data_IF_527981866135
#
_entry.id   IF_527981866135
#
_cell.length_a   1.000
_cell.length_b   1.000
_cell.length_c   1.000
_cell.angle_alpha   90.00
_cell.angle_beta   90.00
_cell.angle_gamma   90.00
#
_symmetry.space_group_name_H-M   'P 1'
#
loop_
_entity.id
_entity.type
_entity.pdbx_description
1 polymer ?
#
# COMPACT_ATOMS: atom_id res chain seq x y z
N UNK A 1 -21.88 17.61 -0.65
CA UNK A 1 -21.49 19.00 -0.37
C UNK A 1 -21.10 19.77 -1.65
N UNK A 2 -21.03 20.67 -2.72
CA UNK A 2 -20.41 21.15 -3.12
C UNK A 2 -19.13 22.07 -2.68
N UNK A 3 -18.22 22.05 -3.06
CA UNK A 3 -17.14 22.88 -2.13
C UNK A 3 -16.37 24.07 -3.21
N UNK A 4 -17.49 25.13 -2.97
CA UNK A 4 -17.46 26.28 -3.93
C UNK A 4 -15.97 27.04 -3.09
N UNK A 5 -14.57 27.01 -3.74
CA UNK A 5 -13.77 27.90 -2.84
C UNK A 5 -13.57 28.81 -4.27
N UNK A 6 -12.64 29.69 -3.89
CA UNK A 6 -12.79 30.87 -4.77
C UNK A 6 -11.77 30.86 -6.03
N UNK A 7 -11.17 29.54 -6.11
CA UNK A 7 -10.65 29.12 -7.10
C UNK A 7 -11.73 28.76 -8.26
N UNK A 8 -12.87 27.81 -8.08
CA UNK A 8 -13.75 27.10 -8.70
C UNK A 8 -14.11 28.00 -9.57
N UNK A 9 -14.08 29.81 -8.77
CA UNK A 9 -15.53 30.83 -9.13
C UNK A 9 -14.54 31.77 -10.18
N UNK A 10 -13.30 31.67 -9.89
CA UNK A 10 -12.27 32.19 -10.53
C UNK A 10 -11.58 32.24 -11.96
N UNK A 11 -11.70 30.40 -11.61
CA UNK A 11 -10.41 29.35 -12.55
C UNK A 11 -11.84 28.56 -13.07
N UNK A 12 -13.00 28.44 -13.33
CA UNK A 12 -14.03 27.43 -13.92
C UNK A 12 -13.58 26.58 -14.98
N UNK A 13 -12.71 26.97 -15.70
CA UNK A 13 -12.37 26.12 -16.94
C UNK A 13 -11.16 25.27 -16.22
N UNK A 14 -10.10 25.82 -15.04
CA UNK A 14 -8.99 24.89 -15.05
C UNK A 14 -8.85 23.97 -14.08
N UNK A 15 -10.21 24.36 -13.23
CA UNK A 15 -10.48 23.70 -11.17
C UNK A 15 -12.09 23.91 -11.46
N UNK A 16 -12.50 23.50 -12.41
CA UNK A 16 -14.08 23.13 -12.23
C UNK A 16 -14.28 22.01 -11.02
N UNK A 17 -15.76 22.11 -10.23
CA UNK A 17 -15.82 21.28 -9.01
C UNK A 17 -15.90 19.70 -9.69
N UNK A 18 -15.03 18.94 -9.41
CA UNK A 18 -15.35 17.60 -10.24
C UNK A 18 -16.06 16.35 -9.42
N UNK A 19 -17.11 16.15 -9.70
CA UNK A 19 -18.22 15.35 -9.25
C UNK A 19 -17.68 13.92 -9.00
N UNK A 20 -17.12 13.27 -9.97
CA UNK A 20 -16.49 11.89 -10.24
C UNK A 20 -15.30 11.92 -10.65
N UNK A 21 -14.25 12.12 -10.27
CA UNK A 21 -12.48 11.94 -10.51
C UNK A 21 -12.60 10.51 -11.19
N UNK A 22 -13.52 9.49 -11.04
CA UNK A 22 -13.14 8.21 -11.63
C UNK A 22 -14.08 7.74 -13.10
N UNK A 23 -14.84 8.72 -13.28
CA UNK A 23 -15.00 9.07 -15.09
C UNK A 23 -14.39 8.52 -16.08
N UNK A 24 -13.31 8.94 -15.94
CA UNK A 24 -11.94 9.08 -16.84
C UNK A 24 -11.77 10.75 -16.98
N UNK A 25 -12.24 11.36 -16.85
CA UNK A 25 -11.79 12.60 -16.99
C UNK A 25 -11.40 12.92 -15.46
N UNK A 26 -10.59 12.98 -15.14
CA UNK A 26 -9.86 13.57 -13.82
C UNK A 26 -9.78 15.11 -13.37
N UNK A 27 -9.84 15.58 -14.43
CA UNK A 27 -9.24 17.29 -14.00
C UNK A 27 -10.01 17.87 -13.66
N UNK A 28 -9.99 19.01 -12.55
CA UNK A 28 -10.79 19.34 -11.97
C UNK A 28 -10.58 19.43 -10.24
N UNK A 29 -11.53 19.86 -9.18
CA UNK A 29 -11.33 19.72 -7.96
C UNK A 29 -12.46 18.51 -7.67
N UNK A 30 -11.82 17.91 -6.56
CA UNK A 30 -13.08 16.73 -6.10
C UNK A 30 -12.35 15.71 -5.11
N UNK A 31 -13.12 14.97 -4.45
CA UNK A 31 -12.81 14.33 -2.96
C UNK A 31 -13.40 13.24 -3.43
N UNK A 32 -12.30 11.95 -2.89
CA UNK A 32 -12.32 10.67 -3.03
C UNK A 32 -11.52 10.10 -1.45
N UNK A 33 -12.20 9.17 -1.09
CA UNK A 33 -11.67 8.45 0.49
C UNK A 33 -12.39 7.52 0.20
N UNK A 34 -11.53 5.98 0.69
CA UNK A 34 -11.68 4.81 1.12
C UNK A 34 -12.41 4.44 2.50
N UNK A 35 -13.30 5.64 3.12
CA UNK A 35 -13.78 5.54 4.51
C UNK A 35 -14.89 5.17 4.89
N UNK A 36 -15.04 3.84 5.18
CA UNK A 36 -16.74 3.39 5.65
C UNK A 36 -17.15 3.81 7.32
N UNK A 37 -18.40 4.31 7.80
CA UNK A 37 -18.53 4.50 9.29
C UNK A 37 -17.47 5.28 10.21
N UNK A 38 -16.68 6.51 9.24
CA UNK A 38 -15.67 6.73 9.73
C UNK A 38 -14.55 6.14 10.24
N UNK A 39 -14.92 5.08 9.62
CA UNK A 39 -13.19 4.31 9.49
C UNK A 39 -12.63 4.31 8.22
N UNK A 40 -10.93 3.95 8.08
CA UNK A 40 -10.34 3.53 6.99
C UNK A 40 -10.94 2.07 6.79
N UNK A 41 -11.33 1.85 5.45
CA UNK A 41 -11.59 0.65 4.80
C UNK A 41 -10.32 0.34 3.71
N UNK A 42 -9.91 -0.39 4.45
CA UNK A 42 -8.60 -1.22 3.91
C UNK A 42 -8.93 -2.33 3.01
N UNK A 43 -7.91 -2.94 2.56
CA UNK A 43 -7.81 -4.23 1.55
C UNK A 43 -8.11 -5.45 2.46
N UNK A 44 -7.30 -4.99 3.72
CA UNK A 44 -7.46 -6.46 4.67
C UNK A 44 -9.00 -6.43 5.20
N UNK A 45 -9.62 -5.18 5.70
CA UNK A 45 -10.83 -5.28 6.37
C UNK A 45 -12.07 -5.53 4.79
N UNK A 46 -11.86 -5.14 3.98
CA UNK A 46 -12.33 -5.22 3.00
C UNK A 46 -13.29 -6.87 2.27
N UNK A 47 -11.29 -7.61 2.55
CA UNK A 47 -11.07 -8.93 1.44
C UNK A 47 -10.71 -10.06 2.82
N UNK A 48 -10.19 -9.42 3.76
CA UNK A 48 -9.70 -10.51 4.53
C UNK A 48 -10.37 -10.41 5.90
N UNK A 49 -11.64 -9.47 6.38
CA UNK A 49 -12.19 -9.69 7.29
C UNK A 49 -12.77 -10.95 7.30
N UNK A 50 -13.70 -10.60 9.00
CA UNK A 50 -13.89 -11.53 9.96
C UNK A 50 -14.87 -12.51 9.10
N UNK A 51 -15.28 -11.76 8.25
CA UNK A 51 -16.92 -12.36 7.63
C UNK A 51 -16.08 -13.14 6.28
N UNK A 52 -15.19 -12.83 6.35
CA UNK A 52 -14.58 -14.18 5.33
C UNK A 52 -13.88 -15.54 5.76
N UNK A 53 -13.66 -15.66 7.14
CA UNK A 53 -13.05 -16.61 7.59
C UNK A 53 -13.80 -17.83 7.69
N UNK A 54 -14.81 -17.67 7.58
CA UNK A 54 -15.94 -18.76 7.93
C UNK A 54 -15.90 -19.58 6.21
N UNK A 55 -15.08 -19.30 5.47
CA UNK A 55 -15.45 -19.93 3.98
C UNK A 55 -15.26 -21.21 3.76
N UNK A 56 -15.94 -21.86 3.08
CA UNK A 56 -15.33 -23.15 3.15
C UNK A 56 -13.77 -24.15 2.83
N UNK A 57 -13.56 -23.24 1.98
CA UNK A 57 -12.17 -23.64 1.63
C UNK A 57 -11.28 -22.62 2.47
N UNK A 58 -10.44 -23.39 3.17
CA UNK A 58 -9.44 -22.56 4.71
C UNK A 58 -8.07 -21.37 3.62
N UNK A 59 -8.62 -20.51 3.99
CA UNK A 59 -7.62 -18.91 3.78
C UNK A 59 -6.74 -18.81 5.15
N UNK A 60 -5.25 -19.09 4.72
CA UNK A 60 -4.13 -18.91 6.31
C UNK A 60 -3.65 -17.49 5.57
N UNK A 61 -4.41 -16.34 6.94
CA UNK A 61 -3.00 -15.76 6.60
C UNK A 61 -2.21 -15.47 7.94
N UNK A 62 -0.68 -15.94 7.87
CA UNK A 62 0.94 -16.06 8.14
C UNK A 62 1.14 -14.33 8.48
N UNK A 63 0.72 -13.67 9.18
CA UNK A 63 1.16 -12.62 9.51
C UNK A 63 3.09 -12.77 10.20
N UNK A 64 3.70 -11.51 10.11
CA UNK A 64 5.35 -11.20 10.91
C UNK A 64 6.00 -12.22 10.10
N UNK A 65 5.70 -12.97 8.77
CA UNK A 65 6.31 -14.19 7.94
C UNK A 65 6.50 -13.15 6.57
N UNK A 66 8.06 -13.29 6.14
CA UNK A 66 8.45 -12.59 5.07
C UNK A 66 9.60 -13.50 4.17
N UNK A 67 8.16 -13.67 2.95
CA UNK A 67 9.13 -14.35 1.92
C UNK A 67 10.39 -14.17 1.26
N UNK A 68 11.24 -15.00 1.36
CA UNK A 68 12.97 -14.55 0.91
C UNK A 68 13.26 -14.48 -0.60
N UNK A 69 12.47 -15.90 -0.84
CA UNK A 69 12.66 -16.12 -2.42
C UNK A 69 11.72 -17.24 -2.82
N UNK A 70 11.86 -17.69 -3.87
CA UNK A 70 10.99 -18.35 -4.87
C UNK A 70 12.37 -19.62 -4.97
N UNK A 71 12.06 -20.92 -4.70
CA UNK A 71 12.69 -22.08 -5.59
C UNK A 71 12.38 -22.68 -6.10
N UNK A 72 13.15 -23.30 -7.22
CA UNK A 72 12.91 -24.05 -8.08
C UNK A 72 12.85 -25.59 -7.78
N UNK A 73 11.22 -26.30 -8.48
CA UNK A 73 10.25 -27.15 -8.34
C UNK A 73 10.88 -28.09 -9.25
N UNK A 74 11.20 -27.61 -10.48
CA UNK A 74 11.34 -28.50 -11.74
C UNK A 74 12.52 -29.01 -11.68
N UNK A 75 12.77 -30.35 -12.25
CA UNK A 75 13.64 -31.27 -12.58
C UNK A 75 14.73 -30.44 -13.67
N UNK A 76 15.89 -31.06 -13.44
CA UNK A 76 16.82 -30.39 -14.95
C UNK A 76 16.31 -30.55 -16.26
N UNK A 77 16.43 -30.05 -17.02
CA UNK A 77 15.99 -30.28 -18.63
C UNK A 77 14.57 -30.04 -18.49
N UNK A 78 13.48 -29.84 -17.41
CA UNK A 78 12.04 -29.12 -17.63
C UNK A 78 11.78 -28.07 -17.29
N UNK A 79 10.55 -27.11 -18.29
CA UNK A 79 10.24 -25.93 -17.80
C UNK A 79 10.19 -25.55 -16.21
N UNK A 80 10.46 -24.47 -16.29
CA UNK A 80 10.62 -23.39 -15.23
C UNK A 80 9.67 -23.85 -14.34
N UNK A 81 9.50 -24.27 -13.38
CA UNK A 81 8.62 -24.31 -12.09
C UNK A 81 8.84 -23.56 -10.90
N UNK A 82 8.32 -22.33 -10.47
CA UNK A 82 8.34 -21.86 -9.03
C UNK A 82 7.02 -22.12 -7.79
N UNK A 83 7.44 -23.50 -7.54
CA UNK A 83 5.66 -24.08 -6.62
C UNK A 83 6.41 -23.94 -5.55
N UNK A 84 7.73 -23.53 -4.87
CA UNK A 84 8.28 -23.20 -4.01
C UNK A 84 8.67 -22.06 -3.12
N UNK A 85 7.88 -21.88 -1.91
CA UNK A 85 8.28 -20.46 -1.76
C UNK A 85 9.07 -20.72 -0.16
N UNK A 86 10.35 -19.98 -0.19
CA UNK A 86 11.04 -19.61 0.96
C UNK A 86 10.55 -18.90 1.93
N UNK A 87 10.17 -18.61 2.90
CA UNK A 87 10.17 -17.76 3.99
C UNK A 87 10.39 -17.91 5.44
N UNK A 88 10.73 -16.58 6.08
CA UNK A 88 11.41 -16.86 7.42
C UNK A 88 10.42 -15.60 8.32
N UNK A 89 10.38 -15.90 9.78
CA UNK A 89 9.88 -14.96 10.69
C UNK A 89 10.75 -13.95 11.68
N UNK A 90 11.34 -14.08 10.93
CA UNK A 90 12.78 -12.79 11.31
C UNK A 90 14.47 -13.09 10.77
N UNK A 91 14.90 -12.23 11.01
CA UNK A 91 16.52 -11.97 10.64
C UNK A 91 17.21 -13.23 10.54
N UNK A 92 17.18 -13.72 12.13
CA UNK A 92 17.67 -15.10 12.59
C UNK A 92 16.83 -16.20 12.36
N UNK A 93 15.99 -16.40 12.03
CA UNK A 93 15.02 -17.16 12.28
C UNK A 93 14.93 -18.52 11.41
N UNK A 94 14.88 -19.60 11.51
CA UNK A 94 14.79 -20.99 10.92
C UNK A 94 13.98 -20.67 9.24
N UNK A 95 14.46 -20.57 8.51
CA UNK A 95 13.86 -20.68 6.84
C UNK A 95 13.14 -21.54 6.54
N UNK A 96 11.31 -21.64 6.05
CA UNK A 96 10.89 -22.66 6.26
C UNK A 96 10.76 -22.47 4.58
N UNK A 97 9.93 -23.90 3.71
CA UNK A 97 9.96 -23.81 2.65
C UNK A 97 8.46 -24.05 2.26
N UNK A 98 7.38 -23.94 1.63
CA UNK A 98 5.83 -24.46 1.36
C UNK A 98 6.09 -24.51 0.25
N UNK A 99 5.36 -25.62 -0.13
CA UNK A 99 4.92 -26.14 -1.97
C UNK A 99 3.28 -26.01 -2.30
N UNK A 100 2.89 -25.21 -3.14
CA UNK A 100 1.98 -24.99 -3.29
C UNK A 100 1.55 -26.11 -5.07
N UNK A 101 0.28 -26.72 -5.14
CA UNK A 101 -0.32 -27.61 -5.76
C UNK A 101 0.08 -27.36 -7.83
N UNK A 102 -0.69 -25.94 -7.32
CA UNK A 102 -0.98 -24.76 -9.02
C UNK A 102 0.33 -23.33 -8.87
N UNK A 103 -0.05 -22.67 -7.81
CA UNK A 103 0.55 -21.01 -8.80
C UNK A 103 1.22 -20.53 -7.24
N UNK A 104 1.67 -19.70 -7.65
CA UNK A 104 2.45 -18.76 -6.43
C UNK A 104 1.90 -17.49 -7.11
N UNK A 105 1.31 -16.49 -6.30
CA UNK A 105 1.05 -15.35 -6.88
C UNK A 105 1.81 -14.48 -6.06
N UNK A 106 2.83 -13.30 -6.56
CA UNK A 106 3.44 -12.77 -5.98
C UNK A 106 3.14 -11.24 -5.87
N UNK A 107 2.29 -10.65 -4.92
CA UNK A 107 1.78 -9.55 -4.10
C UNK A 107 2.19 -8.64 -3.16
N UNK A 108 3.77 -8.73 -3.58
CA UNK A 108 5.06 -8.14 -2.41
C UNK A 108 5.12 -6.38 -3.11
N UNK A 109 4.49 -5.93 -3.45
CA UNK A 109 4.13 -4.40 -3.80
C UNK A 109 5.17 -3.95 -5.06
N UNK A 110 5.48 -3.24 -5.40
CA UNK A 110 6.57 -2.75 -6.28
C UNK A 110 7.95 -2.86 -5.84
N UNK A 111 8.29 -2.83 -4.82
CA UNK A 111 9.24 -2.78 -4.13
C UNK A 111 9.86 -4.23 -4.24
N UNK A 112 8.82 -4.75 -3.30
CA UNK A 112 9.00 -6.14 -2.55
C UNK A 112 8.90 -7.56 -3.78
N UNK A 113 8.04 -7.23 -4.90
CA UNK A 113 8.21 -8.31 -5.67
C UNK A 113 9.41 -8.23 -7.01
N UNK A 114 9.97 -7.13 -7.00
CA UNK A 114 11.13 -7.63 -8.30
C UNK A 114 12.30 -7.89 -6.75
N UNK A 115 12.75 -7.64 -5.64
CA UNK A 115 13.22 -8.20 -4.62
C UNK A 115 13.37 -9.67 -4.71
N UNK A 116 11.93 -10.08 -4.22
CA UNK A 116 11.79 -11.34 -4.58
C UNK A 116 12.33 -12.41 -5.64
N UNK A 117 12.26 -11.86 -6.48
CA UNK A 117 12.55 -12.34 -7.98
C UNK A 117 14.07 -12.04 -7.91
N UNK A 118 14.86 -11.18 -7.72
CA UNK A 118 15.88 -10.70 -7.71
C UNK A 118 16.89 -12.03 -6.78
N UNK A 119 16.15 -12.54 -5.66
CA UNK A 119 16.47 -13.07 -4.82
C UNK A 119 16.26 -14.70 -5.37
N UNK A 120 15.78 -14.79 -6.12
CA UNK A 120 15.20 -16.08 -6.54
C UNK A 120 16.02 -16.12 -8.07
N UNK A 121 17.03 -15.53 -8.38
CA UNK A 121 18.31 -15.70 -9.36
C UNK A 121 17.56 -15.25 -10.83
N UNK A 122 15.76 -14.23 -10.80
CA UNK A 122 15.38 -13.90 -11.86
C UNK A 122 15.94 -12.82 -12.09
N UNK A 123 16.64 -12.50 -12.95
CA UNK A 123 16.54 -10.98 -13.23
C UNK A 123 17.85 -10.93 -14.16
N UNK A 124 18.51 -9.35 -14.32
CA UNK A 124 19.48 -9.54 -15.95
C UNK A 124 20.74 -10.62 -15.48
N UNK A 125 21.41 -10.98 -16.48
CA UNK A 125 21.82 -12.40 -15.80
C UNK A 125 23.24 -11.84 -16.08
N UNK A 126 23.70 -10.81 -16.67
CA UNK A 126 25.02 -9.95 -16.54
C UNK A 126 25.03 -9.57 -15.01
N UNK A 127 24.02 -8.68 -15.03
CA UNK A 127 24.02 -7.89 -13.33
C UNK A 127 23.74 -8.97 -12.31
N UNK A 128 23.60 -10.41 -12.24
CA UNK A 128 23.15 -11.42 -11.75
C UNK A 128 24.70 -12.18 -11.63
N UNK A 129 25.32 -12.32 -12.92
CA UNK A 129 26.05 -12.84 -12.67
C UNK A 129 27.95 -12.19 -12.33
N UNK A 130 27.61 -10.50 -12.08
CA UNK A 130 28.60 -9.73 -11.77
C UNK A 130 28.36 -9.91 -10.07
N UNK A 131 27.34 -10.38 -9.70
CA UNK A 131 27.21 -11.09 -8.13
C UNK A 131 27.73 -12.45 -7.62
N UNK A 132 28.02 -13.23 -8.78
CA UNK A 132 28.09 -14.32 -8.99
C UNK A 132 26.99 -14.99 -8.45
N UNK A 133 26.66 -14.59 -9.13
CA UNK A 133 24.50 -15.64 -9.44
C UNK A 133 24.68 -16.25 -10.13
N UNK A 134 23.90 -17.39 -10.64
CA UNK A 134 23.71 -18.14 -12.16
C UNK A 134 22.16 -17.76 -11.79
N UNK A 135 21.81 -16.71 -13.11
CA UNK A 135 20.51 -16.34 -13.41
C UNK A 135 19.80 -18.06 -13.95
N UNK A 136 18.50 -18.02 -13.06
CA UNK A 136 17.74 -19.13 -13.21
C UNK A 136 16.65 -18.82 -14.59
N UNK A 137 16.18 -17.92 -14.52
CA UNK A 137 15.72 -16.85 -15.77
C UNK A 137 16.34 -15.33 -16.44
N UNK A 138 16.72 -15.33 -17.19
CA UNK A 138 17.14 -14.21 -17.90
C UNK A 138 15.85 -12.84 -18.06
N UNK A 139 15.55 -12.14 -17.31
CA UNK A 139 14.58 -11.25 -17.77
C UNK A 139 15.27 -9.77 -16.71
N UNK A 140 15.52 -8.73 -17.80
CA UNK A 140 16.51 -8.03 -17.45
C UNK A 140 15.42 -6.32 -16.52
N UNK A 141 14.31 -6.57 -16.94
CA UNK A 141 12.97 -5.94 -16.60
C UNK A 141 13.01 -6.04 -14.61
N UNK A 142 13.34 -6.70 -14.65
CA UNK A 142 13.07 -6.70 -13.16
C UNK A 142 13.86 -5.85 -12.00
N UNK A 143 13.16 -5.29 -11.68
CA UNK A 143 13.46 -4.00 -10.70
C UNK A 143 13.46 -2.46 -11.41
N UNK A 144 13.77 -2.45 -12.68
CA UNK A 144 13.42 -1.64 -13.65
C UNK A 144 12.12 -0.75 -14.23
N UNK A 145 12.04 0.56 -14.51
CA UNK A 145 11.36 0.84 -14.83
C UNK A 145 10.13 1.76 -13.61
N UNK A 146 10.72 2.37 -12.69
CA UNK A 146 10.23 2.42 -11.61
C UNK A 146 9.35 3.47 -11.85
N UNK A 147 8.33 3.97 -11.52
CA UNK A 147 7.98 5.52 -11.58
C UNK A 147 7.28 5.98 -10.40
N UNK A 148 7.10 6.88 -9.80
CA UNK A 148 6.34 8.02 -8.63
C UNK A 148 6.35 9.17 -9.06
N UNK A 149 4.97 9.54 -7.99
CA UNK A 149 4.36 10.85 -8.34
C UNK A 149 5.36 11.50 -7.12
N UNK A 150 6.11 12.78 -7.33
CA UNK A 150 6.98 13.28 -6.43
C UNK A 150 5.94 13.83 -5.43
N UNK A 151 5.91 14.07 -4.13
CA UNK A 151 5.29 15.04 -3.54
C UNK A 151 6.35 15.95 -3.02
N UNK A 152 5.70 17.42 -3.12
CA UNK A 152 5.59 18.48 -2.13
C UNK A 152 5.28 18.94 -1.38
N UNK A 153 5.56 19.43 -0.84
CA UNK A 153 4.58 19.91 0.76
C UNK A 153 4.64 21.50 0.61
N UNK A 154 3.71 22.15 1.13
CA UNK A 154 3.85 23.47 0.95
C UNK A 154 2.79 23.82 2.36
N UNK A 155 3.43 24.42 3.65
CA UNK A 155 2.63 24.87 4.39
C UNK A 155 2.58 25.90 4.43
N UNK A 156 1.05 26.72 4.89
CA UNK A 156 0.68 28.51 5.47
C UNK A 156 0.49 28.91 6.67
N UNK A 157 0.78 29.43 7.01
CA UNK A 157 -0.09 29.82 8.08
C UNK A 157 -1.48 30.79 7.67
N UNK A 158 -2.52 30.35 8.94
CA UNK A 158 -3.84 30.54 8.87
C UNK A 158 -4.04 31.79 10.04
N UNK A 159 -5.24 32.46 9.95
CA UNK A 159 -5.45 33.21 10.92
C UNK A 159 -6.55 32.08 11.25
N UNK A 160 -6.24 31.30 12.04
CA UNK A 160 -7.85 30.34 12.39
C UNK A 160 -7.03 29.53 13.61
N UNK A 161 -8.00 29.40 14.57
CA UNK A 161 -7.88 28.17 15.47
C UNK A 161 -8.61 26.81 15.67
N UNK A 162 -8.87 26.69 14.17
CA UNK A 162 -9.50 25.59 13.73
C UNK A 162 -8.77 24.54 12.70
N UNK A 163 -7.87 24.23 13.26
CA UNK A 163 -7.20 23.92 12.49
C UNK A 163 -6.75 22.09 13.49
N UNK A 164 -5.95 21.38 12.66
CA UNK A 164 -6.05 20.14 13.26
C UNK A 164 -4.31 19.88 13.96
N UNK A 165 -3.91 21.00 13.79
CA UNK A 165 -2.82 21.20 14.45
C UNK A 165 -2.69 20.77 16.33
N UNK A 166 -3.63 21.54 16.67
CA UNK A 166 -4.11 21.30 18.37
C UNK A 166 -3.68 19.80 18.78
N UNK A 167 -4.60 19.09 17.28
CA UNK A 167 -4.20 17.35 18.08
C UNK A 167 -3.31 16.71 18.03
N UNK A 168 -2.06 17.75 18.11
CA UNK A 168 -0.59 17.33 17.62
C UNK A 168 0.40 17.24 19.12
N UNK A 169 -0.06 18.95 19.72
CA UNK A 169 0.92 19.40 20.57
C UNK A 169 -0.23 19.48 22.37
N UNK A 170 -1.78 19.63 21.90
CA UNK A 170 -2.39 19.28 22.99
C UNK A 170 -3.28 17.68 23.20
N UNK A 171 -2.86 17.33 24.28
CA UNK A 171 -3.01 15.51 24.82
C UNK A 171 -4.60 15.58 25.04
N UNK A 172 -4.99 16.53 25.83
CA UNK A 172 -6.72 16.62 26.37
C UNK A 172 -7.38 16.67 25.16
N UNK A 173 -7.02 17.79 24.01
CA UNK A 173 -8.00 17.58 22.79
C UNK A 173 -7.80 16.49 22.05
N UNK A 174 -6.50 15.89 21.81
CA UNK A 174 -5.97 14.42 20.90
C UNK A 174 -7.06 13.56 21.87
N UNK A 175 -6.89 13.06 23.05
CA UNK A 175 -7.53 12.33 23.87
C UNK A 175 -9.11 12.62 23.47
N UNK A 176 -9.57 13.77 23.60
CA UNK A 176 -11.21 14.24 23.51
C UNK A 176 -12.00 13.49 21.91
N UNK A 177 -10.95 13.96 20.99
CA UNK A 177 -11.26 13.60 20.03
C UNK A 177 -11.11 12.07 19.40
N UNK A 178 -9.97 11.57 20.25
CA UNK A 178 -9.74 9.95 20.11
C UNK A 178 -11.08 9.30 20.75
N UNK A 179 -11.24 9.64 21.81
CA UNK A 179 -12.56 9.07 22.27
C UNK A 179 -14.04 9.00 21.26
N UNK A 180 -14.15 10.65 21.06
CA UNK A 180 -15.30 10.62 19.94
C UNK A 180 -15.48 10.11 18.13
N UNK A 181 -14.63 9.52 18.27
CA UNK A 181 -13.92 8.73 16.65
C UNK A 181 -14.32 7.55 17.55
N UNK A 182 -13.57 6.92 18.15
CA UNK A 182 -13.70 5.38 19.12
C UNK A 182 -15.04 4.74 19.48
N UNK A 183 -15.80 5.69 19.84
CA UNK A 183 -17.44 5.36 20.67
C UNK A 183 -18.01 5.83 19.19
N UNK A 184 -18.45 6.53 18.22
CA UNK A 184 -19.45 7.07 17.47
C UNK A 184 -18.45 7.26 15.68
N UNK A 185 -17.26 7.16 15.61
CA UNK A 185 -16.81 7.19 14.16
C UNK A 185 -16.78 8.69 13.72
N UNK A 186 -17.25 9.74 14.71
CA UNK A 186 -17.41 11.31 14.72
C UNK A 186 -16.06 11.97 14.90
N UNK A 187 -16.16 12.76 15.06
CA UNK A 187 -14.75 13.54 15.13
C UNK A 187 -13.66 14.23 14.10
N UNK A 188 -12.95 15.05 14.18
CA UNK A 188 -11.88 14.63 13.26
C UNK A 188 -11.09 13.52 13.13
N UNK A 189 -10.90 12.78 13.61
CA UNK A 189 -10.11 11.50 13.38
C UNK A 189 -10.70 10.61 12.09
N UNK A 190 -12.09 11.02 11.40
CA UNK A 190 -12.56 10.59 10.58
C UNK A 190 -11.96 10.86 8.66
N UNK A 191 -11.62 12.30 9.40
CA UNK A 191 -10.79 12.88 8.26
C UNK A 191 -9.79 12.21 7.22
N UNK A 192 -9.84 12.25 6.25
CA UNK A 192 -8.41 11.76 5.19
C UNK A 192 -7.97 13.22 5.53
N UNK A 193 -7.15 13.29 6.17
CA UNK A 193 -6.14 14.55 6.26
C UNK A 193 -5.41 14.32 8.17
N UNK A 194 -5.51 13.23 8.79
CA UNK A 194 -4.44 13.53 9.99
C UNK A 194 -3.59 12.54 10.08
N UNK A 195 -2.94 11.92 8.80
CA UNK A 195 -1.94 11.38 8.86
C UNK A 195 -0.96 12.31 7.35
N UNK A 196 -0.08 13.67 8.01
CA UNK A 196 0.77 14.16 7.36
C UNK A 196 0.75 15.59 6.78
N UNK A 197 0.74 16.47 8.21
CA UNK A 197 1.53 17.72 8.34
C UNK A 197 1.29 18.30 9.60
N UNK A 198 2.79 17.82 9.72
CA UNK A 198 3.26 18.90 10.78
C UNK A 198 4.40 19.46 11.08
N UNK A 199 4.69 20.59 10.75
CA UNK A 199 5.88 21.11 11.71
C UNK A 199 5.95 22.69 11.45
N UNK A 200 5.57 23.23 12.44
CA UNK A 200 6.20 24.66 12.85
C UNK A 200 5.57 25.56 13.74
#
# INVERSE_FOLDING_TARGET
RVIQTKSTLELPDDFAFNMDMNSGYPLGLGERTTIKGGKWDSSATSYLGPQFFNRPNPHYCLLGTRVTKLVKASKNGAPLALQKVEFSQGKNSSKFIMTTSKEVILSAGTIGTPQVLLNSDIGDSSELGALGIQALHHLPSVGKNASGHPLIGTDFVVNSTNTLDVLGYNETEHNAAFKLWNSMGKGPFKLPGIAGSHVA
#
